data_IF_611457770196
#
_entry.id   IF_611457770196
#
_cell.length_a   1.000
_cell.length_b   1.000
_cell.length_c   1.000
_cell.angle_alpha   90.00
_cell.angle_beta   90.00
_cell.angle_gamma   90.00
#
_symmetry.space_group_name_H-M   'P 1'
#
loop_
_entity.id
_entity.type
_entity.pdbx_description
1 polymer ?
#
# COMPACT_ATOMS: atom_id res chain seq x y z
N UNK A 1 5.31 -5.22 -20.29
CA UNK A 1 6.27 -4.98 -19.17
C UNK A 1 7.71 -5.26 -19.90
N UNK A 2 8.31 -4.97 -20.92
CA UNK A 2 9.41 -4.90 -21.58
C UNK A 2 10.43 -3.86 -20.97
N UNK A 3 9.69 -3.26 -20.01
CA UNK A 3 11.03 -2.61 -19.39
C UNK A 3 11.23 -2.76 -17.97
N UNK A 4 11.43 -3.92 -17.56
CA UNK A 4 11.21 -4.28 -15.88
C UNK A 4 12.95 -5.17 -15.43
N UNK A 5 13.41 -4.56 -14.70
CA UNK A 5 14.81 -5.11 -14.48
C UNK A 5 14.68 -6.20 -12.86
N UNK A 6 14.92 -7.71 -12.86
CA UNK A 6 15.00 -8.24 -12.04
C UNK A 6 15.86 -7.88 -10.70
N UNK A 7 15.14 -7.68 -9.92
CA UNK A 7 15.90 -7.06 -8.38
C UNK A 7 16.71 -7.99 -7.67
N UNK A 8 15.83 -9.35 -7.48
CA UNK A 8 16.11 -10.63 -6.45
C UNK A 8 14.83 -11.18 -6.47
N UNK A 9 15.13 -12.49 -5.91
CA UNK A 9 14.04 -13.60 -5.56
C UNK A 9 13.60 -13.80 -4.06
N UNK A 10 12.12 -13.67 -4.19
CA UNK A 10 11.77 -14.06 -2.22
C UNK A 10 11.04 -15.48 -2.44
N UNK A 11 11.30 -16.72 -1.91
CA UNK A 11 10.95 -17.64 -1.56
C UNK A 11 10.18 -18.00 -3.26
N UNK A 12 11.41 -17.60 -4.10
CA UNK A 12 11.52 -18.14 -5.52
C UNK A 12 10.13 -17.54 -6.58
N UNK A 13 9.81 -16.44 -6.00
CA UNK A 13 8.88 -14.99 -6.37
C UNK A 13 9.98 -14.12 -6.93
N UNK A 14 9.97 -13.75 -8.36
CA UNK A 14 10.82 -12.95 -8.99
C UNK A 14 10.35 -11.51 -8.70
N UNK A 15 11.22 -10.63 -8.08
CA UNK A 15 10.83 -9.56 -8.17
C UNK A 15 11.38 -8.17 -8.73
N UNK A 16 10.56 -8.06 -9.81
CA UNK A 16 11.16 -6.95 -10.39
C UNK A 16 10.72 -4.99 -10.41
N UNK A 17 11.29 -4.69 -11.14
CA UNK A 17 11.40 -3.12 -10.77
C UNK A 17 11.39 -2.48 -12.24
N UNK A 18 9.65 -1.93 -12.22
CA UNK A 18 9.53 -1.09 -13.87
C UNK A 18 10.73 -0.34 -13.64
N UNK A 19 10.62 0.62 -14.62
CA UNK A 19 11.43 1.91 -14.93
C UNK A 19 10.49 3.00 -14.70
N UNK A 20 9.40 3.14 -14.47
CA UNK A 20 8.33 3.95 -14.00
C UNK A 20 8.64 4.00 -12.44
N UNK A 21 8.79 3.17 -11.58
CA UNK A 21 9.58 2.72 -10.25
C UNK A 21 10.94 4.14 -10.15
N UNK A 22 11.49 4.30 -10.83
CA UNK A 22 12.72 4.83 -10.75
C UNK A 22 11.98 6.37 -10.83
N UNK A 23 11.09 6.83 -11.39
CA UNK A 23 10.48 8.03 -11.03
C UNK A 23 9.66 8.22 -10.22
N UNK A 24 9.02 7.55 -9.44
CA UNK A 24 8.04 7.47 -8.53
C UNK A 24 8.92 8.08 -6.85
N UNK A 25 10.21 7.25 -7.07
CA UNK A 25 11.12 7.38 -5.77
C UNK A 25 11.51 8.51 -4.97
N UNK A 26 12.01 9.25 -6.59
CA UNK A 26 12.27 11.14 -6.21
C UNK A 26 11.15 11.72 -5.76
N UNK A 27 10.54 11.22 -6.39
CA UNK A 27 9.00 12.14 -6.20
C UNK A 27 9.02 12.19 -4.71
N UNK A 28 8.63 10.65 -4.26
CA UNK A 28 8.28 10.26 -2.97
C UNK A 28 9.17 11.14 -1.75
N UNK A 29 10.59 10.68 -2.10
CA UNK A 29 11.28 11.33 -1.54
C UNK A 29 11.29 13.10 -1.44
N UNK A 30 10.81 13.53 -2.56
CA UNK A 30 10.46 15.50 -2.51
C UNK A 30 9.48 15.25 -1.39
N UNK A 31 8.59 14.78 -1.45
CA UNK A 31 7.27 14.83 -0.55
C UNK A 31 7.39 14.48 0.42
N UNK A 32 7.77 13.35 0.85
CA UNK A 32 8.20 13.34 2.53
C UNK A 32 9.20 14.19 2.93
N UNK A 33 10.35 14.78 2.10
CA UNK A 33 11.14 15.41 2.67
C UNK A 33 11.25 16.71 2.92
N UNK A 34 10.26 17.54 2.28
CA UNK A 34 9.45 18.89 2.15
C UNK A 34 8.26 18.93 2.78
N UNK A 35 7.89 17.97 3.63
CA UNK A 35 6.03 18.34 4.01
C UNK A 35 5.10 19.17 3.14
N UNK A 36 5.16 18.02 2.16
CA UNK A 36 3.42 19.05 1.16
C UNK A 36 2.25 18.34 1.62
N UNK A 37 2.30 17.50 2.94
CA UNK A 37 0.80 17.10 3.47
C UNK A 37 0.86 17.54 4.52
N UNK A 38 -0.29 18.28 5.14
CA UNK A 38 -0.05 18.39 6.42
C UNK A 38 -0.25 17.24 7.35
N UNK A 39 0.11 17.55 8.68
CA UNK A 39 -0.07 16.62 10.03
C UNK A 39 -1.73 16.03 9.90
N UNK A 40 -1.83 14.69 10.01
CA UNK A 40 -3.51 14.27 9.71
C UNK A 40 -3.62 13.39 11.05
N UNK A 41 -4.54 13.71 11.84
CA UNK A 41 -4.81 12.65 12.79
C UNK A 41 -3.81 12.36 13.91
N UNK A 42 -2.78 13.96 14.37
CA UNK A 42 -1.68 13.89 15.25
C UNK A 42 -1.05 13.14 14.10
N UNK A 43 -0.91 11.84 13.28
CA UNK A 43 0.75 11.80 12.71
C UNK A 43 1.67 12.96 12.12
N UNK A 44 2.46 12.95 12.24
CA UNK A 44 3.65 13.53 11.12
C UNK A 44 3.91 12.73 9.52
N UNK A 45 3.77 13.44 8.80
CA UNK A 45 3.67 12.50 7.76
C UNK A 45 5.22 13.19 6.56
N UNK A 46 5.61 14.21 7.06
CA UNK A 46 6.88 14.58 6.61
C UNK A 46 7.77 14.64 7.92
N UNK A 47 9.59 15.65 7.10
CA UNK A 47 10.68 15.93 7.26
C UNK A 47 10.64 17.64 7.17
N UNK A 48 9.70 17.88 6.90
CA UNK A 48 9.82 19.87 6.31
C UNK A 48 10.22 20.44 7.20
N UNK A 49 9.29 20.50 8.77
CA UNK A 49 9.70 21.31 9.85
C UNK A 49 11.14 20.80 10.45
N UNK A 50 11.74 20.00 9.82
CA UNK A 50 12.99 19.61 10.50
C UNK A 50 13.77 20.88 10.77
N UNK A 51 14.90 21.29 11.32
CA UNK A 51 15.92 22.11 10.78
C UNK A 51 17.48 21.62 10.35
N UNK A 52 16.96 20.69 9.24
CA UNK A 52 18.02 20.29 8.68
C UNK A 52 17.78 20.85 7.09
N UNK A 53 19.13 20.81 6.14
CA UNK A 53 19.13 21.63 5.02
C UNK A 53 18.73 20.49 4.06
N UNK A 54 18.88 21.34 3.09
CA UNK A 54 17.94 20.56 1.79
C UNK A 54 18.23 19.21 1.69
N UNK A 55 19.80 18.72 1.67
CA UNK A 55 20.27 17.56 1.05
C UNK A 55 19.67 16.64 2.21
N UNK A 56 19.64 16.68 3.73
CA UNK A 56 19.49 15.61 4.64
C UNK A 56 18.01 15.65 4.89
N UNK A 57 17.33 16.32 4.28
CA UNK A 57 15.35 16.52 4.61
C UNK A 57 15.25 15.47 2.65
N UNK A 58 16.00 15.59 1.53
CA UNK A 58 16.08 15.07 0.84
C UNK A 58 16.52 13.11 1.03
N UNK A 59 17.25 13.07 1.93
CA UNK A 59 17.70 11.88 2.54
C UNK A 59 16.93 11.12 2.82
N UNK A 60 16.23 11.74 4.17
CA UNK A 60 15.86 11.11 4.97
C UNK A 60 14.40 10.63 4.45
N UNK A 61 13.42 11.40 3.53
CA UNK A 61 12.48 11.72 2.47
C UNK A 61 12.91 10.16 1.11
N UNK A 62 14.05 10.22 0.98
CA UNK A 62 14.32 8.91 0.43
C UNK A 62 14.17 7.57 1.13
N UNK A 63 14.84 7.76 2.07
CA UNK A 63 14.85 6.62 2.96
C UNK A 63 13.46 6.00 3.34
N UNK A 64 12.58 7.18 3.77
CA UNK A 64 10.92 6.63 4.03
C UNK A 64 9.91 6.25 2.96
N UNK A 65 10.98 6.77 1.48
CA UNK A 65 9.68 6.29 0.31
C UNK A 65 10.16 4.83 0.50
N UNK A 66 11.69 4.85 0.10
CA UNK A 66 12.73 3.06 0.22
C UNK A 66 11.22 2.13 1.38
N UNK A 67 11.55 2.43 2.48
CA UNK A 67 10.67 1.81 3.55
C UNK A 67 9.31 1.82 3.03
N UNK A 68 8.29 2.76 2.59
CA UNK A 68 7.11 2.76 2.24
C UNK A 68 7.10 1.68 1.30
N UNK A 69 7.91 1.38 0.24
CA UNK A 69 7.63 0.63 -0.82
C UNK A 69 8.34 -0.75 -0.40
N UNK A 70 9.19 -1.08 0.88
CA UNK A 70 9.39 -2.13 0.95
C UNK A 70 7.74 -2.71 2.10
N UNK A 71 7.32 -2.34 2.54
CA UNK A 71 6.13 -2.36 3.13
C UNK A 71 4.89 -2.42 1.92
N UNK A 72 4.74 -2.05 0.95
CA UNK A 72 3.80 -2.36 -0.26
C UNK A 72 4.18 -3.60 -0.35
N UNK A 73 5.97 -3.98 -1.42
CA UNK A 73 6.22 -5.38 -1.10
C UNK A 73 5.85 -5.86 -0.40
N UNK A 74 6.03 -5.93 0.85
CA UNK A 74 5.69 -7.03 1.62
C UNK A 74 4.06 -7.36 1.84
N UNK A 75 3.29 -6.52 1.77
CA UNK A 75 2.07 -6.53 1.22
C UNK A 75 1.51 -7.13 -0.25
N UNK A 76 2.45 -7.27 -1.28
CA UNK A 76 2.15 -8.39 -2.45
C UNK A 76 3.13 -9.03 -2.16
N UNK A 77 3.67 -9.49 -1.31
CA UNK A 77 4.59 -10.71 -0.93
C UNK A 77 3.78 -11.57 -0.16
N UNK A 78 2.68 -11.17 0.49
CA UNK A 78 1.92 -11.89 1.43
C UNK A 78 0.54 -12.28 0.76
N UNK A 79 0.20 -11.94 -0.14
CA UNK A 79 -0.63 -12.56 -0.80
C UNK A 79 -0.10 -13.61 -1.53
N UNK A 80 0.93 -13.17 -2.31
CA UNK A 80 1.91 -14.48 -3.22
C UNK A 80 2.17 -15.39 -2.59
N UNK A 81 2.75 -15.55 -1.37
CA UNK A 81 2.72 -16.40 0.13
C UNK A 81 1.89 -17.19 -0.14
N UNK A 82 0.86 -16.86 0.41
CA UNK A 82 -0.42 -17.41 0.45
C UNK A 82 -1.28 -18.03 -0.26
N UNK A 83 -1.20 -17.70 -1.86
CA UNK A 83 -1.62 -17.70 -3.15
C UNK A 83 -0.36 -19.23 -3.73
N UNK A 84 1.01 -19.36 -3.33
CA UNK A 84 1.94 -20.83 -3.40
C UNK A 84 1.47 -21.74 -2.81
N UNK A 85 1.19 -21.68 -1.26
CA UNK A 85 0.54 -22.42 -0.08
C UNK A 85 -0.86 -23.09 -0.72
N UNK A 86 -1.80 -22.20 -1.76
CA UNK A 86 -2.52 -22.87 -2.38
C UNK A 86 -2.44 -23.43 -3.37
N UNK A 87 -1.52 -23.54 -4.17
CA UNK A 87 -0.90 -24.12 -5.41
C UNK A 87 -1.25 -23.13 -6.57
N UNK A 88 -1.37 -22.02 -6.48
CA UNK A 88 -1.39 -20.93 -7.52
C UNK A 88 0.34 -20.98 -7.94
N UNK A 89 0.54 -20.61 -9.42
CA UNK A 89 1.50 -20.10 -10.09
C UNK A 89 1.50 -19.00 -10.19
N UNK A 90 2.89 -18.09 -9.98
CA UNK A 90 3.16 -16.80 -9.58
C UNK A 90 4.21 -16.35 -10.44
N UNK A 91 4.29 -15.63 -11.30
CA UNK A 91 5.63 -15.09 -12.60
C UNK A 91 6.00 -14.56 -11.96
N UNK A 92 6.08 -13.32 -11.09
CA UNK A 92 6.90 -12.47 -10.37
C UNK A 92 5.71 -11.44 -9.56
N UNK A 93 6.05 -10.55 -8.59
CA UNK A 93 5.90 -9.35 -8.40
C UNK A 93 6.82 -8.12 -9.04
N UNK A 94 5.81 -6.99 -9.59
CA UNK A 94 6.20 -5.90 -10.14
C UNK A 94 6.36 -4.88 -9.51
N UNK A 95 6.97 -3.59 -8.84
CA UNK A 95 7.13 -2.49 -8.35
C UNK A 95 6.57 -1.96 -9.72
N UNK A 96 5.83 -0.72 -9.74
CA UNK A 96 5.80 0.57 -10.73
C UNK A 96 5.24 1.72 -10.03
N UNK A 97 4.40 2.82 -10.81
CA UNK A 97 4.16 4.07 -10.12
C UNK A 97 3.05 4.17 -9.70
N UNK A 98 2.55 3.19 -9.37
CA UNK A 98 0.69 2.99 -8.74
C UNK A 98 0.91 1.73 -7.58
N UNK A 99 2.13 1.44 -7.32
CA UNK A 99 2.30 0.14 -6.38
C UNK A 99 3.03 -1.05 -7.20
N UNK A 100 2.48 -1.67 -5.69
CA UNK A 100 3.38 -3.54 -6.80
C UNK A 100 2.04 -4.20 -7.42
N UNK A 101 2.23 -5.03 -8.07
CA UNK A 101 1.89 -5.97 -8.74
C UNK A 101 2.34 -7.43 -8.66
N UNK A 102 0.97 -8.47 -8.42
CA UNK A 102 1.63 -9.79 -7.99
C UNK A 102 1.02 -10.12 -9.10
N UNK A 103 1.83 -10.96 -10.23
CA UNK A 103 1.36 -11.30 -11.62
C UNK A 103 0.92 -12.78 -11.37
N UNK A 104 -0.38 -13.23 -11.19
CA UNK A 104 -1.07 -14.61 -11.05
C UNK A 104 -1.32 -15.47 -12.05
N UNK A 105 -0.90 -16.62 -12.74
CA UNK A 105 -0.50 -17.21 -14.02
C UNK A 105 -2.14 -17.39 -14.26
N UNK A 106 -2.72 -18.05 -13.26
CA UNK A 106 -4.04 -18.94 -13.56
C UNK A 106 -5.14 -17.84 -12.46
N UNK A 107 -6.53 -17.54 -13.00
CA UNK A 107 -7.26 -17.30 -11.85
C UNK A 107 -7.50 -17.93 -11.12
N UNK A 108 -8.09 -18.19 -9.59
CA UNK A 108 -8.19 -18.78 -8.47
C UNK A 108 -9.89 -19.76 -8.93
N UNK A 109 -9.54 -20.98 -8.96
CA UNK A 109 -11.07 -22.08 -9.54
C UNK A 109 -12.12 -21.57 -7.79
N UNK A 110 -11.37 -21.48 -6.67
CA UNK A 110 -11.96 -21.30 -5.34
C UNK A 110 -12.48 -19.99 -4.87
N UNK A 111 -13.70 -19.41 -4.68
CA UNK A 111 -14.03 -18.02 -4.00
C UNK A 111 -13.10 -17.81 -2.75
N UNK A 112 -13.76 -18.55 -1.41
CA UNK A 112 -13.29 -18.71 -0.62
C UNK A 112 -11.60 -18.59 -0.67
N UNK A 113 -11.28 -19.08 -1.38
CA UNK A 113 -9.89 -19.27 -1.19
C UNK A 113 -8.97 -17.53 -2.05
N UNK A 114 -9.94 -17.10 -2.53
CA UNK A 114 -9.88 -15.91 -3.38
C UNK A 114 -9.89 -14.48 -1.90
N UNK A 115 -11.00 -14.86 -1.27
CA UNK A 115 -11.51 -14.04 -0.35
C UNK A 115 -10.09 -13.49 0.68
N UNK A 116 -9.90 -14.81 0.86
CA UNK A 116 -9.02 -15.14 2.18
C UNK A 116 -7.33 -14.37 1.84
N UNK A 117 -7.15 -15.39 0.07
CA UNK A 117 -5.76 -14.34 -0.11
C UNK A 117 -5.88 -13.16 -0.50
N UNK A 118 -7.13 -12.20 -0.71
CA UNK A 118 -6.84 -10.86 -0.97
C UNK A 118 -7.13 -10.24 0.25
N UNK A 119 -7.39 -11.02 1.18
CA UNK A 119 -7.48 -10.34 2.84
C UNK A 119 -6.16 -10.39 3.26
N UNK A 120 -5.58 -10.77 3.07
CA UNK A 120 -4.26 -11.53 3.54
C UNK A 120 -2.84 -9.94 3.85
N UNK A 121 -3.15 -9.63 2.41
CA UNK A 121 -1.99 -7.95 2.21
C UNK A 121 -2.90 -6.93 3.09
N UNK A 122 -3.73 -6.38 2.81
CA UNK A 122 -4.29 -5.56 3.75
C UNK A 122 -3.88 -5.80 5.26
N UNK A 123 -4.37 -7.08 6.10
CA UNK A 123 -3.61 -7.57 7.37
C UNK A 123 -2.77 -7.29 7.45
N UNK A 124 -1.94 -7.75 6.56
CA UNK A 124 -0.01 -7.56 6.00
C UNK A 124 -0.02 -6.30 6.78
N UNK A 125 -0.08 -5.21 6.23
CA UNK A 125 -0.16 -3.64 6.29
C UNK A 125 -0.77 -2.95 7.71
N UNK A 126 -1.89 -3.97 7.93
CA UNK A 126 -2.32 -3.32 9.27
C UNK A 126 -1.64 -3.31 10.04
N UNK A 127 -1.22 -5.04 10.81
CA UNK A 127 -0.50 -5.57 11.31
C UNK A 127 1.12 -4.66 11.59
N UNK A 128 1.74 -4.09 9.99
CA UNK A 128 2.64 -3.29 10.34
C UNK A 128 2.41 -2.02 11.00
N UNK A 129 1.35 -1.18 10.60
CA UNK A 129 0.82 -0.44 11.06
C UNK A 129 0.46 0.09 12.23
N UNK A 130 -0.41 -1.34 12.95
CA UNK A 130 -0.51 -1.07 14.22
C UNK A 130 1.26 -1.25 15.33
N UNK A 131 1.94 -2.84 14.70
CA UNK A 131 3.23 -3.04 15.35
C UNK A 131 4.12 -1.49 15.73
N UNK A 132 3.98 -0.62 15.00
CA UNK A 132 4.79 0.77 14.34
C UNK A 132 4.33 1.06 15.65
N UNK A 133 3.04 1.72 15.95
CA UNK A 133 2.22 2.86 16.92
C UNK A 133 2.74 3.10 17.96
N UNK A 134 2.84 2.23 18.92
CA UNK A 134 4.03 2.17 20.28
C UNK A 134 4.81 2.74 20.02
N UNK A 135 6.05 2.32 19.36
CA UNK A 135 6.63 2.73 19.19
C UNK A 135 7.18 4.71 18.44
N UNK A 136 5.92 5.22 17.79
CA UNK A 136 5.91 6.30 17.83
C UNK A 136 5.38 7.01 18.94
N UNK A 137 4.03 6.35 19.24
CA UNK A 137 3.57 7.04 20.90
C UNK A 137 5.09 7.49 22.27
N UNK A 138 5.85 6.26 21.80
CA UNK A 138 6.85 6.49 23.06
C UNK A 138 7.86 7.35 22.89
N UNK A 139 7.81 8.11 21.26
CA UNK A 139 9.12 8.86 20.68
C UNK A 139 8.42 10.18 20.77
N UNK A 140 6.96 10.53 20.35
CA UNK A 140 6.47 11.39 19.47
C UNK A 140 7.14 13.00 20.30
N UNK A 141 6.98 12.96 22.12
CA UNK A 141 7.18 14.36 22.94
C UNK A 141 8.72 14.53 23.14
N UNK A 142 9.71 13.84 22.71
CA UNK A 142 10.97 13.80 22.34
C UNK A 142 11.16 15.04 21.65
N UNK A 143 12.44 15.11 21.74
CA UNK A 143 12.65 17.08 21.40
C UNK A 143 14.26 16.85 20.56
N UNK A 144 14.76 15.45 20.90
CA UNK A 144 16.31 15.32 20.51
C UNK A 144 16.21 15.04 18.91
N UNK A 145 16.90 15.67 18.57
CA UNK A 145 16.64 15.85 16.97
C UNK A 145 16.57 14.38 16.42
N UNK A 146 17.53 13.07 16.93
CA UNK A 146 17.53 11.61 16.42
C UNK A 146 15.99 11.13 16.82
N UNK A 147 15.71 11.50 18.26
CA UNK A 147 14.34 10.77 18.43
C UNK A 147 13.26 11.64 17.40
N UNK A 148 13.17 13.01 17.07
CA UNK A 148 11.97 13.16 16.66
C UNK A 148 12.00 13.10 15.23
N UNK A 149 13.42 12.69 14.31
CA UNK A 149 13.51 11.85 13.11
C UNK A 149 12.74 10.30 13.19
N UNK A 150 13.12 9.59 14.15
CA UNK A 150 12.92 8.40 14.23
C UNK A 150 11.25 8.32 14.25
N UNK A 151 11.06 8.48 15.47
CA UNK A 151 9.63 9.06 16.23
C UNK A 151 8.66 9.76 14.53
N UNK A 152 9.05 10.28 13.70
CA UNK A 152 8.54 10.58 12.53
C UNK A 152 8.80 9.76 11.19
N UNK A 153 9.41 8.48 11.69
CA UNK A 153 9.56 7.69 10.79
C UNK A 153 9.06 6.70 10.90
N UNK A 154 8.25 6.16 12.18
CA UNK A 154 7.35 4.94 13.23
C UNK A 154 5.75 5.83 12.91
N UNK A 155 5.79 7.64 13.12
CA UNK A 155 4.60 8.16 12.61
C UNK A 155 3.66 7.67 11.00
N UNK A 156 4.49 7.69 10.09
CA UNK A 156 4.51 7.62 8.69
C UNK A 156 4.11 6.30 8.48
N UNK A 157 5.03 5.32 8.66
CA UNK A 157 4.97 4.09 8.68
C UNK A 157 3.75 3.67 9.18
N UNK A 158 3.60 4.02 10.58
CA UNK A 158 2.40 3.60 11.07
C UNK A 158 1.21 3.76 10.38
N UNK A 159 1.17 5.06 9.65
CA UNK A 159 0.10 5.86 9.19
C UNK A 159 -0.43 5.34 7.41
N UNK A 160 0.70 5.38 6.95
CA UNK A 160 0.92 4.83 5.91
C UNK A 160 0.04 3.27 5.23
N UNK A 161 0.45 2.52 6.39
CA UNK A 161 0.26 1.10 6.11
C UNK A 161 -1.26 0.94 6.92
N UNK A 162 -1.40 1.72 7.61
CA UNK A 162 -3.09 1.87 8.40
C UNK A 162 -3.91 2.17 7.17
N UNK A 163 -3.07 3.12 6.81
CA UNK A 163 -3.78 4.10 4.96
C UNK A 163 -4.44 2.72 3.92
N UNK A 164 -3.14 2.11 4.11
CA UNK A 164 -2.80 1.04 3.32
C UNK A 164 -3.67 0.26 2.98
N UNK A 165 -3.74 -0.63 4.03
CA UNK A 165 -4.70 -1.62 4.57
C UNK A 165 -6.54 -1.21 4.51
N UNK A 166 -6.47 -0.18 4.66
CA UNK A 166 -7.53 0.91 5.16
C UNK A 166 -8.43 0.98 3.40
N UNK A 167 -7.95 1.36 2.60
CA UNK A 167 -8.20 1.73 1.44
C UNK A 167 -8.32 0.20 0.20
N UNK A 168 -7.28 -0.70 0.58
CA UNK A 168 -7.72 -2.39 0.04
C UNK A 168 -8.63 -2.98 0.82
N UNK A 169 -8.97 -2.77 1.85
CA UNK A 169 -10.46 -3.30 2.54
C UNK A 169 -11.66 -2.75 2.24
N UNK A 170 -11.87 -1.64 1.17
CA UNK A 170 -12.83 -0.74 0.89
C UNK A 170 -13.23 -1.88 0.17
N UNK A 171 -14.75 -2.62 -0.15
CA UNK A 171 -15.52 -3.00 -1.12
C UNK A 171 -15.64 -2.68 -2.57
N UNK A 172 -14.64 -2.31 -2.98
CA UNK A 172 -15.02 -2.02 -4.12
C UNK A 172 -13.77 -2.55 -5.69
N UNK A 173 -13.99 -2.94 -6.65
CA UNK A 173 -12.61 -2.86 -7.59
C UNK A 173 -11.92 -1.77 -7.44
N UNK A 174 -10.75 -1.58 -8.02
CA UNK A 174 -9.92 -2.43 -8.06
C UNK A 174 -9.19 -3.22 -6.86
N UNK A 175 -9.63 -2.83 -5.41
CA UNK A 175 -8.75 -2.72 -4.65
C UNK A 175 -9.36 -4.12 -4.05
N UNK A 176 -8.58 -4.95 -2.85
CA UNK A 176 -8.65 -6.00 -2.73
C UNK A 176 -10.03 -6.68 -1.97
N UNK A 177 -10.67 -5.64 -1.14
CA UNK A 177 -11.96 -5.50 -0.29
C UNK A 177 -12.89 -5.57 -1.79
N UNK A 178 -12.65 -5.66 -2.86
CA UNK A 178 -13.36 -5.16 -3.91
C UNK A 178 -13.77 -7.33 -4.59
N UNK A 179 -12.27 -7.62 -4.42
CA UNK A 179 -12.32 -9.36 -4.02
C UNK A 179 -12.67 -9.77 -3.64
N UNK A 180 -12.64 -9.78 -2.09
CA UNK A 180 -13.44 -10.11 -1.11
C UNK A 180 -14.94 -10.39 -1.23
N UNK A 181 -15.28 -9.27 -1.50
CA UNK A 181 -16.81 -8.96 -1.57
C UNK A 181 -17.30 -10.09 -3.02
N UNK A 182 -16.03 -9.93 -3.85
CA UNK A 182 -16.77 -10.92 -5.29
C UNK A 182 -17.01 -12.30 -4.76
N UNK A 183 -15.63 -13.45 -3.93
CA UNK A 183 -15.52 -14.21 -3.15
C UNK A 183 -17.04 -14.29 -2.44
N UNK A 184 -16.99 -13.50 -1.63
CA UNK A 184 -18.86 -13.51 -0.46
C UNK A 184 -19.58 -13.63 -1.80
N UNK A 185 -19.84 -12.80 -2.91
CA UNK A 185 -20.95 -13.15 -3.43
C UNK A 185 -21.06 -14.63 -4.70
N UNK A 186 -19.68 -14.47 -4.77
CA UNK A 186 -19.79 -16.01 -5.99
C UNK A 186 -19.83 -16.88 -5.54
N UNK A 187 -20.25 -17.44 -4.12
CA UNK A 187 -20.85 -18.72 -3.57
C UNK A 187 -21.88 -18.74 -3.75
N UNK A 188 -22.60 -17.91 -3.85
CA UNK A 188 -23.95 -18.06 -3.92
C UNK A 188 -25.04 -17.54 -5.72
N UNK A 189 -24.02 -16.86 -6.41
CA UNK A 189 -24.63 -16.46 -7.83
C UNK A 189 -23.18 -16.62 -8.49
N UNK A 190 -22.46 -17.16 -8.55
CA UNK A 190 -21.00 -17.34 -9.99
C UNK A 190 -19.85 -16.07 -9.65
N UNK A 191 -19.29 -16.09 -10.66
CA UNK A 191 -18.17 -15.09 -10.39
C UNK A 191 -18.62 -14.18 -11.39
N UNK A 192 -19.25 -14.09 -12.47
CA UNK A 192 -19.38 -13.40 -13.59
C UNK A 192 -20.49 -11.91 -12.82
N UNK A 193 -21.48 -13.18 -12.34
CA UNK A 193 -22.18 -11.54 -11.21
C UNK A 193 -21.92 -11.04 -10.37
N UNK A 194 -21.11 -11.77 -9.30
CA UNK A 194 -20.31 -11.17 -8.66
C UNK A 194 -19.20 -10.31 -9.26
N UNK A 195 -18.62 -10.35 -9.78
CA UNK A 195 -17.75 -9.14 -10.44
C UNK A 195 -18.81 -7.81 -11.13
N UNK A 196 -20.05 -8.40 -11.71
CA UNK A 196 -20.22 -7.10 -11.90
C UNK A 196 -21.17 -6.52 -10.98
N UNK A 197 -21.35 -6.82 -9.90
CA UNK A 197 -21.98 -6.06 -8.70
C UNK A 197 -20.18 -5.40 -7.85
N UNK A 198 -19.41 -6.38 -7.74
CA UNK A 198 -18.13 -5.68 -6.78
C UNK A 198 -17.38 -4.65 -7.71
N UNK A 199 -17.73 -4.36 -9.44
CA UNK A 199 -17.26 -3.23 -9.89
C UNK A 199 -18.72 -2.21 -9.75
N UNK A 200 -20.27 -2.61 -10.29
CA UNK A 200 -20.55 -1.14 -9.54
C UNK A 200 -20.54 -0.83 -8.64
N UNK A 201 -20.72 -1.68 -7.17
CA UNK A 201 -20.02 -0.84 -6.16
C UNK A 201 -19.01 0.28 -6.44
N UNK A 202 -17.60 -0.26 -7.14
CA UNK A 202 -16.94 0.70 -7.09
C UNK A 202 -16.53 1.78 -7.93
N UNK A 203 -17.89 1.91 -8.67
CA UNK A 203 -18.04 2.89 -9.68
C UNK A 203 -18.68 3.84 -8.68
N UNK A 204 -20.10 3.21 -8.06
CA UNK A 204 -21.01 4.22 -6.96
C UNK A 204 -20.00 5.37 -6.13
N UNK A 205 -19.09 4.08 -5.46
CA UNK A 205 -17.81 5.02 -4.82
C UNK A 205 -17.02 6.11 -5.27
N UNK A 206 -16.86 5.67 -6.14
CA UNK A 206 -16.02 6.49 -7.14
C UNK A 206 -16.81 7.73 -8.14
N UNK A 207 -17.87 7.70 -8.19
CA UNK A 207 -19.12 8.62 -8.17
C UNK A 207 -19.03 9.40 -7.06
N UNK A 208 -19.26 9.11 -5.90
CA UNK A 208 -19.89 9.21 -4.29
C UNK A 208 -18.13 10.27 -3.95
N UNK A 209 -17.62 9.71 -4.72
CA UNK A 209 -16.73 10.57 -4.19
C UNK A 209 -15.72 11.90 -5.02
N UNK A 210 -15.85 11.69 -6.08
CA UNK A 210 -16.08 12.82 -7.37
C UNK A 210 -17.06 13.81 -6.88
N UNK A 211 -18.59 13.67 -6.63
CA UNK A 211 -19.15 14.30 -6.31
C UNK A 211 -18.82 14.67 -4.98
N UNK A 212 -18.70 14.08 -4.32
CA UNK A 212 -18.08 15.03 -2.79
C UNK A 212 -16.38 15.70 -2.94
N UNK A 213 -15.41 15.16 -3.69
CA UNK A 213 -14.66 16.60 -3.89
C UNK A 213 -15.24 17.37 -4.57
N UNK A 214 -15.78 17.44 -5.78
CA UNK A 214 -16.15 18.66 -5.92
C UNK A 214 -17.73 19.64 -5.37
N UNK A 215 -18.38 19.41 -3.82
CA UNK A 215 -18.56 20.23 -3.44
C UNK A 215 -18.47 20.30 -2.40
N UNK A 216 -17.29 19.83 -1.84
CA UNK A 216 -16.47 19.94 -0.65
C UNK A 216 -15.35 20.01 -1.00
N UNK A 217 -14.86 21.11 -1.42
CA UNK A 217 -13.49 21.72 -1.71
C UNK A 217 -12.84 21.52 -0.41
N UNK A 218 -11.86 20.67 -0.29
CA UNK A 218 -11.22 20.20 1.03
C UNK A 218 -10.01 21.28 1.28
N UNK A 219 -10.26 22.58 0.59
CA UNK A 219 -9.17 23.21 0.42
C UNK A 219 -9.53 24.48 -0.10
#
# INVERSE_FOLDING_TARGET
MRSSLQMGRVKGIPIKIHISFLFILPFFALVFGFTFVPDLFGFRLGFGDLPLDWPGKLGLGLIAAVLFFSAVLLHELAHSIVALRRGYQISGITLFIFGGVSEIEKQPKEALGEGFMAFVGPATSFVIGVVLLPFWLLLREETGLVSVIVATMFSMMSFYNILLAGFNIIPAFPMDGGRVLRSALAKRMGFIPATRIAVAVGKAIAVAMAIFGFFFNIW
#
